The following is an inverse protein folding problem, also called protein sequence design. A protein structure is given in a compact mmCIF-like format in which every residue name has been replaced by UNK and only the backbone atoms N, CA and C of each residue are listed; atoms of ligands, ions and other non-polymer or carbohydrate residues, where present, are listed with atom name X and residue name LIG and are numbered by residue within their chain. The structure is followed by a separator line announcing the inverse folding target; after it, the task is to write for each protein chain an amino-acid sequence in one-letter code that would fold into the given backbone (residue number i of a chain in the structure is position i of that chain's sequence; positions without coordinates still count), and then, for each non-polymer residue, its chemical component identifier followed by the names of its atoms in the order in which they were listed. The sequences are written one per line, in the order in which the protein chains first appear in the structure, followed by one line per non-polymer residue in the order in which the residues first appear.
data_IF_202585157791
#
_entry.id   IF_202585157791
#
_cell.length_a   1.000
_cell.length_b   1.000
_cell.length_c   1.000
_cell.angle_alpha   90.00
_cell.angle_beta   90.00
_cell.angle_gamma   90.00
#
_symmetry.space_group_name_H-M   'P 1'
#
loop_
_entity.id
_entity.type
_entity.pdbx_description
1 polymer ?
#
# COMPACT_ATOMS: atom_id res chain seq x y z
N UNK A 1 25.87 -28.96 -79.96
CA UNK A 1 27.02 -29.19 -79.41
C UNK A 1 27.57 -28.46 -78.41
N UNK A 2 27.53 -28.89 -77.07
CA UNK A 2 27.93 -29.03 -75.82
C UNK A 2 30.10 -28.46 -76.72
N UNK A 3 30.69 -27.51 -75.27
CA UNK A 3 31.37 -28.07 -74.15
C UNK A 3 31.61 -27.15 -73.28
N UNK A 4 31.59 -27.37 -71.64
CA UNK A 4 32.63 -27.00 -70.88
C UNK A 4 32.95 -25.86 -70.90
N UNK A 5 32.75 -25.05 -69.71
CA UNK A 5 34.08 -24.70 -68.42
C UNK A 5 33.53 -23.34 -67.65
N UNK A 6 33.88 -23.63 -66.63
CA UNK A 6 34.96 -23.21 -65.42
C UNK A 6 34.88 -21.53 -65.16
N UNK A 7 34.63 -21.00 -64.26
CA UNK A 7 35.25 -20.24 -63.62
C UNK A 7 34.64 -19.49 -62.54
N UNK A 8 35.75 -19.32 -61.23
CA UNK A 8 35.32 -19.03 -59.93
C UNK A 8 34.99 -16.95 -60.54
N UNK A 9 34.06 -16.60 -59.73
CA UNK A 9 33.67 -15.47 -59.45
C UNK A 9 33.31 -14.82 -57.84
N UNK A 10 34.16 -14.67 -57.22
CA UNK A 10 33.89 -14.53 -55.70
C UNK A 10 33.46 -13.15 -55.43
N UNK A 11 32.10 -13.40 -54.98
CA UNK A 11 31.72 -12.14 -54.20
C UNK A 11 31.44 -12.51 -52.82
N UNK A 12 32.16 -12.69 -51.63
CA UNK A 12 32.39 -12.52 -50.17
C UNK A 12 31.64 -11.37 -49.84
N UNK A 13 30.51 -11.70 -49.26
CA UNK A 13 29.77 -10.14 -48.74
C UNK A 13 30.43 -10.29 -47.55
N UNK A 14 30.96 -9.30 -47.41
CA UNK A 14 31.41 -8.79 -45.72
C UNK A 14 30.47 -8.19 -44.80
N UNK A 15 29.80 -8.81 -44.37
CA UNK A 15 28.89 -8.52 -43.02
C UNK A 15 29.96 -8.27 -41.52
N UNK A 16 30.33 -7.14 -41.89
CA UNK A 16 30.70 -6.53 -40.50
C UNK A 16 29.56 -6.79 -39.40
N UNK A 17 30.49 -8.01 -38.00
CA UNK A 17 29.49 -7.88 -37.12
C UNK A 17 30.22 -7.05 -36.24
N UNK A 18 29.87 -5.72 -36.05
CA UNK A 18 30.15 -4.95 -35.22
C UNK A 18 30.13 -5.99 -33.72
N UNK A 19 30.81 -6.63 -33.49
CA UNK A 19 31.00 -6.98 -31.79
C UNK A 19 31.41 -5.98 -30.81
N UNK A 20 30.27 -5.39 -30.38
CA UNK A 20 30.17 -4.89 -29.14
C UNK A 20 30.50 -5.75 -27.69
N UNK A 21 32.08 -5.26 -27.51
CA UNK A 21 32.28 -5.96 -26.65
C UNK A 21 31.55 -5.92 -25.47
N UNK A 22 30.44 -6.70 -24.47
CA UNK A 22 30.01 -6.38 -23.31
C UNK A 22 30.84 -6.56 -22.45
N UNK A 23 30.65 -5.51 -22.09
CA UNK A 23 31.68 -5.13 -20.29
C UNK A 23 30.79 -6.25 -19.83
N UNK A 24 31.48 -7.16 -19.43
CA UNK A 24 31.30 -7.83 -18.17
C UNK A 24 31.94 -7.76 -17.07
N UNK A 25 31.22 -6.31 -16.68
CA UNK A 25 31.96 -5.55 -15.49
C UNK A 25 30.89 -6.45 -14.26
N UNK A 26 32.12 -7.70 -14.23
CA UNK A 26 30.55 -9.12 -13.14
C UNK A 26 32.03 -7.87 -11.88
N UNK A 27 30.34 -7.72 -10.77
CA UNK A 27 31.04 -7.39 -9.07
C UNK A 27 32.36 -8.33 -8.70
N UNK A 28 32.96 -7.51 -8.17
CA UNK A 28 34.22 -8.00 -7.00
C UNK A 28 33.54 -9.72 -6.84
N UNK A 29 34.60 -11.22 -5.88
CA UNK A 29 34.26 -11.50 -5.46
C UNK A 29 33.31 -11.88 -3.91
N UNK A 30 32.34 -12.26 -3.85
CA UNK A 30 32.10 -11.53 -2.67
C UNK A 30 30.99 -10.04 -2.66
N UNK A 31 30.65 -9.77 -4.03
CA UNK A 31 29.76 -8.53 -4.11
C UNK A 31 28.81 -8.67 -5.27
N UNK A 32 27.60 -8.41 -5.00
CA UNK A 32 26.53 -8.78 -5.97
C UNK A 32 25.70 -7.52 -6.59
N UNK A 33 25.40 -7.53 -7.79
CA UNK A 33 25.10 -6.56 -9.17
C UNK A 33 23.80 -6.00 -8.61
N UNK A 34 23.29 -4.71 -8.31
CA UNK A 34 22.08 -4.30 -8.22
C UNK A 34 21.67 -3.19 -9.08
N UNK A 35 20.67 -3.37 -10.15
CA UNK A 35 20.35 -2.15 -10.87
C UNK A 35 18.52 -1.40 -10.43
N UNK A 36 18.40 -0.01 -10.26
CA UNK A 36 16.98 0.30 -10.02
C UNK A 36 17.47 1.92 -10.81
N UNK A 37 18.74 2.22 -11.31
CA UNK A 37 18.90 2.74 -12.65
C UNK A 37 20.24 3.42 -12.64
N UNK A 38 20.73 2.43 -12.42
CA UNK A 38 22.39 2.40 -13.02
C UNK A 38 22.30 1.12 -12.19
N UNK A 39 23.68 0.49 -12.27
CA UNK A 39 24.34 -1.03 -11.58
C UNK A 39 25.12 -0.78 -10.57
N UNK A 40 24.84 -0.93 -9.33
CA UNK A 40 25.98 -0.76 -8.23
C UNK A 40 26.19 -1.94 -7.62
N UNK A 41 27.69 -2.23 -7.32
CA UNK A 41 27.99 -3.52 -6.27
C UNK A 41 27.97 -3.77 -5.32
N UNK A 42 27.19 -4.44 -4.33
CA UNK A 42 26.81 -4.47 -3.08
C UNK A 42 27.97 -5.66 -2.66
N UNK A 43 28.18 -5.50 -1.43
CA UNK A 43 28.89 -6.60 -0.74
C UNK A 43 28.00 -7.87 -0.58
N UNK A 44 27.89 -8.47 -1.09
CA UNK A 44 27.36 -10.12 -0.89
C UNK A 44 27.04 -9.92 0.66
N UNK A 45 25.60 -9.96 1.08
CA UNK A 45 25.17 -10.13 2.28
C UNK A 45 24.21 -11.50 2.46
N UNK A 46 24.36 -12.45 1.37
CA UNK A 46 23.68 -13.84 1.48
C UNK A 46 24.21 -14.12 2.48
N UNK A 47 25.80 -14.14 2.96
CA UNK A 47 26.09 -14.90 4.27
C UNK A 47 25.87 -14.33 5.74
N UNK A 48 25.61 -12.96 5.85
CA UNK A 48 25.40 -12.38 6.76
C UNK A 48 23.68 -12.63 7.12
N UNK A 49 22.73 -12.64 6.23
CA UNK A 49 21.59 -12.56 6.19
C UNK A 49 20.54 -14.05 6.42
N UNK A 50 21.64 -15.10 6.08
CA UNK A 50 20.60 -16.16 6.21
C UNK A 50 19.32 -16.63 5.45
N UNK A 51 18.26 -18.03 5.62
CA UNK A 51 17.99 -17.81 4.75
C UNK A 51 16.58 -16.63 5.03
N UNK A 52 15.89 -16.48 3.87
CA UNK A 52 15.53 -14.55 3.80
C UNK A 52 13.77 -15.04 3.75
N UNK A 53 12.93 -15.87 4.41
CA UNK A 53 11.72 -15.98 4.47
C UNK A 53 11.27 -15.64 6.38
N UNK A 54 11.53 -15.95 7.61
CA UNK A 54 11.23 -15.59 8.63
C UNK A 54 12.00 -14.45 9.25
N UNK A 55 13.02 -13.99 8.82
CA UNK A 55 13.88 -12.61 8.92
C UNK A 55 12.92 -11.52 8.37
N UNK A 56 12.62 -11.96 7.13
CA UNK A 56 12.06 -10.34 6.84
C UNK A 56 10.68 -9.84 7.55
N UNK A 57 9.89 -10.73 8.23
CA UNK A 57 9.15 -10.39 9.20
C UNK A 57 9.43 -9.62 10.63
N UNK A 58 10.90 -10.35 11.20
CA UNK A 58 11.28 -9.86 11.79
C UNK A 58 11.71 -8.32 12.11
N UNK A 59 11.68 -7.81 10.46
CA UNK A 59 12.41 -6.48 10.18
C UNK A 59 11.17 -5.49 9.93
N UNK A 60 10.05 -6.13 8.66
CA UNK A 60 9.02 -5.31 8.55
C UNK A 60 8.40 -4.67 9.45
N UNK A 61 7.72 -5.35 10.32
CA UNK A 61 6.85 -5.15 11.30
C UNK A 61 7.48 -3.89 12.21
N UNK A 62 8.60 -3.81 12.65
CA UNK A 62 9.08 -2.82 13.60
C UNK A 62 9.11 -1.87 12.57
N UNK A 63 9.92 -1.89 11.54
CA UNK A 63 9.58 -0.94 10.50
C UNK A 63 8.44 -0.18 10.03
N UNK A 64 7.33 -1.15 10.47
CA UNK A 64 5.95 -0.31 10.27
C UNK A 64 5.62 0.40 11.27
N UNK A 65 5.90 -0.31 12.04
CA UNK A 65 5.63 0.13 13.09
C UNK A 65 5.92 1.69 13.60
N UNK A 66 7.25 1.69 13.16
CA UNK A 66 8.05 3.20 13.48
C UNK A 66 7.41 4.01 12.32
N UNK A 67 7.10 3.61 11.12
CA UNK A 67 6.18 4.74 10.02
C UNK A 67 5.31 5.11 10.43
N UNK A 68 4.36 3.97 10.73
CA UNK A 68 3.05 4.44 11.31
C UNK A 68 2.66 5.49 12.41
N UNK A 69 3.83 5.18 13.29
CA UNK A 69 3.75 5.87 14.58
C UNK A 69 4.79 7.48 13.95
N UNK A 70 5.92 7.91 13.03
CA UNK A 70 6.05 8.69 12.44
C UNK A 70 4.75 10.16 11.99
N UNK A 71 4.46 8.86 10.40
CA UNK A 71 3.10 9.08 9.50
C UNK A 71 1.80 9.83 10.75
N UNK A 72 1.62 9.19 11.46
CA UNK A 72 0.45 9.98 12.81
C UNK A 72 1.11 11.02 13.17
N UNK A 73 2.05 11.14 13.97
CA UNK A 73 2.58 12.47 14.13
C UNK A 73 2.88 13.58 13.33
N UNK A 74 3.47 13.88 12.04
CA UNK A 74 3.22 14.48 11.38
C UNK A 74 1.61 14.91 10.34
N UNK A 75 0.72 13.58 10.35
CA UNK A 75 -0.61 14.98 10.43
C UNK A 75 -1.41 14.86 11.81
N UNK A 76 -1.04 14.67 12.97
CA UNK A 76 -1.43 15.69 13.67
C UNK A 76 -0.94 16.55 14.07
N UNK A 77 0.60 17.34 13.28
CA UNK A 77 1.24 18.49 13.61
C UNK A 77 0.41 19.51 12.34
N UNK A 78 0.24 18.90 11.09
CA UNK A 78 -0.66 19.71 10.79
C UNK A 78 -2.22 19.72 10.62
N UNK A 79 -2.53 19.73 11.80
CA UNK A 79 -4.24 19.72 12.11
C UNK A 79 -4.80 18.94 11.73
N UNK A 80 -5.95 18.02 12.82
CA UNK A 80 -6.72 17.20 12.40
C UNK A 80 -8.47 18.09 12.59
N UNK A 81 -9.06 17.26 12.05
CA UNK A 81 -10.53 17.10 12.75
C UNK A 81 -11.44 15.85 13.44
N UNK A 82 -12.23 16.40 14.35
CA UNK A 82 -12.97 15.11 14.81
C UNK A 82 -14.15 14.56 13.58
N UNK A 83 -14.27 13.01 14.13
CA UNK A 83 -15.75 12.79 13.26
C UNK A 83 -17.07 13.76 12.46
N UNK A 84 -17.36 14.15 11.52
CA UNK A 84 -18.44 14.92 11.54
C UNK A 84 -19.80 14.78 11.89
N UNK A 85 -20.08 15.36 13.25
CA UNK A 85 -21.06 15.07 13.24
C UNK A 85 -22.66 14.29 12.77
N UNK A 86 -22.83 14.28 11.90
CA UNK A 86 -23.90 13.42 10.92
C UNK A 86 -23.33 12.09 10.48
N UNK A 87 -21.78 12.02 10.31
CA UNK A 87 -21.14 10.31 10.31
C UNK A 87 -21.06 9.82 11.39
N UNK A 88 -20.49 10.49 12.73
CA UNK A 88 -20.55 10.26 13.89
C UNK A 88 -22.34 9.26 14.51
N UNK A 89 -23.00 10.07 14.45
CA UNK A 89 -24.51 9.84 14.59
C UNK A 89 -25.15 8.22 13.81
N UNK A 90 -24.71 8.41 12.83
CA UNK A 90 -25.02 7.21 12.07
C UNK A 90 -24.59 5.91 12.32
N UNK A 91 -22.85 5.93 12.79
CA UNK A 91 -21.88 5.07 13.10
C UNK A 91 -22.13 4.55 14.12
N UNK A 92 -22.37 4.87 15.58
CA UNK A 92 -22.76 4.48 16.32
C UNK A 92 -23.86 3.19 16.93
N UNK A 93 -24.45 2.53 15.60
CA UNK A 93 -25.46 1.59 15.57
C UNK A 93 -24.47 0.42 15.47
N UNK A 94 -22.77 0.95 15.14
CA UNK A 94 -21.92 -0.34 14.67
C UNK A 94 -21.09 -0.26 15.87
N UNK A 95 -20.47 1.08 16.44
CA UNK A 95 -18.61 1.21 17.25
C UNK A 95 -19.12 1.57 18.37
N UNK A 96 -18.34 0.90 19.23
CA UNK A 96 -18.00 1.68 20.94
C UNK A 96 -18.07 3.20 20.43
N UNK A 97 -18.74 3.79 21.37
CA UNK A 97 -18.46 5.56 21.40
C UNK A 97 -16.47 6.21 21.77
N UNK A 98 -15.94 4.58 22.61
CA UNK A 98 -14.98 4.94 22.23
C UNK A 98 -13.77 5.09 21.51
N UNK A 99 -14.26 4.30 19.84
CA UNK A 99 -13.49 4.16 18.90
C UNK A 99 -14.01 5.41 18.32
N UNK A 100 -15.19 6.08 18.02
CA UNK A 100 -15.38 6.94 17.41
C UNK A 100 -14.80 8.30 18.11
N UNK A 101 -14.78 8.47 19.73
CA UNK A 101 -14.18 9.50 20.09
C UNK A 101 -12.88 10.04 20.14
N UNK A 102 -11.69 8.72 20.24
CA UNK A 102 -10.18 8.78 19.75
C UNK A 102 -10.30 9.40 18.14
N UNK A 103 -11.53 8.71 17.33
CA UNK A 103 -10.86 9.41 15.94
C UNK A 103 -10.76 10.36 15.52
N UNK A 104 -9.47 11.12 15.04
CA UNK A 104 -9.37 12.33 14.27
C UNK A 104 -9.17 11.96 12.33
N UNK A 105 -9.65 12.80 11.58
CA UNK A 105 -9.84 13.07 10.17
C UNK A 105 -8.63 13.91 9.51
N UNK A 106 -8.30 13.81 8.84
CA UNK A 106 -7.81 14.81 7.49
C UNK A 106 -8.07 14.07 6.31
N UNK A 107 -8.17 15.44 5.32
CA UNK A 107 -8.28 15.30 4.02
C UNK A 107 -6.43 15.54 3.00
N UNK A 108 -5.94 14.25 3.28
CA UNK A 108 -4.00 14.85 3.02
C UNK A 108 -3.79 15.38 1.56
N UNK A 109 -3.05 15.56 1.84
CA UNK A 109 -2.35 16.12 0.41
C UNK A 109 -1.53 14.67 -0.50
N UNK A 110 -1.70 15.16 -2.12
CA UNK A 110 -1.10 14.14 -2.94
C UNK A 110 -0.08 13.33 -2.38
N UNK A 111 0.61 13.95 -1.82
CA UNK A 111 2.23 13.43 -1.27
C UNK A 111 2.03 12.82 -0.12
N UNK A 112 1.21 12.77 1.01
CA UNK A 112 0.98 12.10 2.55
C UNK A 112 0.50 11.00 2.03
N UNK A 113 -0.87 10.96 1.08
CA UNK A 113 -1.90 9.94 1.02
C UNK A 113 -0.91 9.09 0.08
N UNK A 114 -0.05 8.94 -0.95
CA UNK A 114 0.74 8.29 -1.84
C UNK A 114 1.75 7.49 -0.83
N UNK A 115 2.33 8.36 -0.44
CA UNK A 115 3.35 7.69 1.09
C UNK A 115 2.97 6.55 1.73
N UNK A 116 1.54 6.61 2.27
CA UNK A 116 0.49 6.02 3.23
C UNK A 116 0.39 5.06 2.35
N UNK A 117 -0.37 5.02 1.15
CA UNK A 117 -0.87 4.05 0.04
C UNK A 117 0.23 3.09 -0.05
N UNK A 118 1.70 3.75 -0.46
CA UNK A 118 2.93 3.04 -1.07
C UNK A 118 3.43 1.83 0.56
N UNK A 119 3.18 2.89 1.41
CA UNK A 119 3.45 1.39 2.40
C UNK A 119 2.78 0.68 3.35
N UNK A 120 1.57 1.00 3.11
CA UNK A 120 0.91 -0.25 3.52
C UNK A 120 0.90 -1.01 2.06
N UNK A 121 0.89 -1.02 1.13
CA UNK A 121 0.79 -1.23 -0.22
C UNK A 121 -0.88 -1.94 -0.76
N UNK A 122 -1.58 -0.37 -0.76
CA UNK A 122 -2.80 -0.32 -1.07
C UNK A 122 -3.25 0.76 -1.88
N UNK A 123 -3.05 0.21 -3.06
CA UNK A 123 -2.80 1.05 -4.36
C UNK A 123 -4.49 1.66 -4.33
N UNK A 124 -5.57 1.33 -4.37
CA UNK A 124 -6.80 1.86 -3.88
C UNK A 124 -7.99 1.96 -3.72
N UNK A 125 -6.93 2.82 -1.91
CA UNK A 125 -7.96 3.30 -1.21
C UNK A 125 -8.63 4.89 -1.25
N UNK A 126 -10.01 5.12 -0.62
CA UNK A 126 -10.51 6.56 -0.68
C UNK A 126 -9.80 6.72 1.02
N UNK A 127 -9.37 6.16 1.32
CA UNK A 127 -8.92 6.74 2.89
C UNK A 127 -7.64 5.23 3.55
N UNK A 128 -6.66 6.53 4.26
CA UNK A 128 -6.02 5.53 5.08
C UNK A 128 -5.92 5.46 6.42
N UNK A 129 -5.97 4.46 7.57
CA UNK A 129 -6.03 5.01 8.79
C UNK A 129 -4.36 4.94 9.69
N UNK A 130 -4.02 6.07 10.00
CA UNK A 130 -2.82 6.20 10.75
C UNK A 130 -3.15 6.13 11.98
N UNK A 131 -3.39 5.24 12.40
CA UNK A 131 -3.43 4.72 14.07
C UNK A 131 -4.80 5.25 14.96
N UNK A 132 -5.00 6.28 15.49
CA UNK A 132 -6.33 7.21 15.21
C UNK A 132 -6.80 8.40 14.61
N UNK A 133 -5.29 8.59 13.54
CA UNK A 133 -6.53 9.36 12.28
C UNK A 133 -6.34 8.86 11.07
N UNK A 134 -7.60 9.77 10.52
CA UNK A 134 -7.75 8.44 9.05
C UNK A 134 -7.59 9.45 7.42
N UNK A 135 -6.98 9.38 7.35
CA UNK A 135 -6.24 10.45 6.03
C UNK A 135 -7.34 9.61 4.91
N UNK A 136 -8.29 10.40 4.60
CA UNK A 136 -9.14 10.75 3.25
C UNK A 136 -8.45 11.49 2.43
N UNK A 137 -8.28 10.81 0.76
CA UNK A 137 -7.98 11.50 -0.45
C UNK A 137 -8.26 12.72 -0.60
N UNK A 138 -9.64 12.33 -0.79
CA UNK A 138 -10.68 13.91 -0.70
C UNK A 138 -11.85 14.15 0.21
N UNK A 139 -12.24 15.55 -0.08
CA UNK A 139 -13.38 15.72 0.81
C UNK A 139 -14.33 15.10 1.02
N UNK A 140 -14.86 14.73 -0.16
CA UNK A 140 -16.50 14.35 -0.65
C UNK A 140 -16.35 12.93 0.18
N UNK A 141 -15.69 11.99 0.35
CA UNK A 141 -14.80 11.09 1.05
C UNK A 141 -15.18 10.86 2.29
N UNK A 142 -14.61 12.03 2.69
CA UNK A 142 -14.43 12.49 4.38
C UNK A 142 -16.05 12.55 4.69
N UNK A 143 -16.72 13.86 3.48
CA UNK A 143 -17.74 14.42 4.25
C UNK A 143 -18.95 13.27 4.22
N UNK A 144 -18.87 11.93 3.27
CA UNK A 144 -20.10 11.87 2.69
C UNK A 144 -20.15 10.50 2.94
N UNK A 145 -19.38 9.59 2.59
CA UNK A 145 -18.66 8.05 2.42
C UNK A 145 -19.41 7.61 4.19
N UNK A 146 -19.87 7.31 4.77
CA UNK A 146 -20.55 6.40 5.74
C UNK A 146 -19.90 5.10 5.76
N UNK A 147 -19.80 4.55 4.26
CA UNK A 147 -19.16 3.02 4.64
C UNK A 147 -17.86 2.69 4.63
N UNK A 148 -17.20 4.25 3.72
CA UNK A 148 -15.68 4.00 3.93
C UNK A 148 -14.99 3.86 5.44
N UNK A 149 -15.92 5.16 6.41
CA UNK A 149 -15.59 5.78 7.86
C UNK A 149 -15.43 4.44 8.61
N UNK A 150 -16.76 3.61 7.86
CA UNK A 150 -16.86 2.02 8.75
C UNK A 150 -16.07 1.11 8.87
N UNK A 151 -15.23 0.99 7.58
CA UNK A 151 -13.86 0.21 6.99
C UNK A 151 -12.63 1.04 8.23
N UNK A 152 -12.71 2.24 7.62
CA UNK A 152 -11.70 2.95 8.47
C UNK A 152 -11.62 3.05 9.85
N UNK A 153 -12.58 3.05 10.43
CA UNK A 153 -12.81 2.90 12.11
C UNK A 153 -12.83 1.46 12.42
N UNK A 154 -12.40 0.33 11.34
CA UNK A 154 -12.19 -0.90 11.64
C UNK A 154 -10.90 -1.43 12.41
N UNK A 155 -10.06 -0.77 12.03
CA UNK A 155 -8.45 -0.17 11.60
C UNK A 155 -8.24 0.57 13.07
N UNK A 156 -8.96 2.12 13.10
CA UNK A 156 -8.60 2.49 14.79
C UNK A 156 -9.30 1.61 15.36
N UNK A 157 -10.17 1.12 15.32
CA UNK A 157 -10.42 -0.64 16.45
C UNK A 157 -9.48 -1.56 17.14
N UNK A 158 -8.82 -1.91 15.39
CA UNK A 158 -7.47 -2.88 15.73
C UNK A 158 -6.47 -2.26 16.21
N UNK A 159 -6.03 -1.08 16.13
CA UNK A 159 -4.99 0.00 16.67
C UNK A 159 -5.26 0.27 18.48
N UNK A 160 -6.46 0.01 18.85
CA UNK A 160 -7.12 0.09 20.31
C UNK A 160 -6.62 -0.62 20.92
N UNK A 161 -6.75 -2.37 20.31
CA UNK A 161 -7.21 -3.68 20.86
C UNK A 161 -4.87 -4.36 20.41
N UNK A 162 -5.03 -4.09 19.09
CA UNK A 162 -3.52 -4.68 19.14
C UNK A 162 -2.38 -3.98 19.72
N UNK A 163 -2.59 -2.46 19.60
CA UNK A 163 -1.48 -1.62 19.38
C UNK A 163 -1.02 -1.59 18.27
N UNK A 164 -0.12 -0.94 17.98
CA UNK A 164 0.16 -0.57 16.74
C UNK A 164 1.58 -1.59 16.32
N UNK A 165 2.20 -2.15 17.68
CA UNK A 165 2.77 -3.43 17.14
C UNK A 165 2.56 -4.37 16.99
N UNK A 166 1.14 -4.60 17.46
CA UNK A 166 0.25 -5.67 17.41
C UNK A 166 -0.54 -6.15 16.03
N UNK A 167 -0.30 -4.85 15.25
CA UNK A 167 -1.05 -4.49 13.99
C UNK A 167 0.06 -4.25 13.16
N UNK A 168 1.09 -4.04 13.42
CA UNK A 168 2.31 -4.01 12.48
C UNK A 168 2.59 -5.25 12.13
N UNK A 169 2.68 -6.13 13.11
CA UNK A 169 2.54 -7.85 13.17
C UNK A 169 2.07 -8.61 12.54
N UNK A 170 0.59 -8.53 12.86
CA UNK A 170 -0.64 -8.52 11.54
C UNK A 170 -0.76 -8.88 10.71
N UNK A 171 -0.40 -7.73 9.94
CA UNK A 171 -0.48 -6.72 8.80
C UNK A 171 0.57 -7.30 7.57
N UNK A 172 2.18 -7.03 8.52
CA UNK A 172 3.28 -8.05 7.53
C UNK A 172 3.11 -9.07 7.46
N UNK A 173 2.43 -9.96 8.33
CA UNK A 173 2.48 -11.71 8.17
C UNK A 173 1.35 -11.71 7.33
N UNK A 174 0.06 -11.21 7.62
CA UNK A 174 -1.26 -11.55 6.73
C UNK A 174 -2.18 -10.03 6.68
N UNK A 175 -1.88 -9.41 5.90
CA UNK A 175 -2.65 -8.02 5.58
C UNK A 175 -3.87 -8.61 5.37
N UNK A 176 -4.34 -9.63 4.45
CA UNK A 176 -5.85 -9.91 4.32
C UNK A 176 -6.72 -10.38 5.77
N UNK A 177 -6.02 -10.96 6.46
CA UNK A 177 -6.88 -11.21 7.78
C UNK A 177 -6.56 -9.77 8.80
N UNK A 178 -6.36 -8.52 8.38
CA UNK A 178 -6.58 -7.62 8.99
C UNK A 178 -7.68 -6.59 8.14
N UNK A 179 -7.25 -7.08 6.88
CA UNK A 179 -8.35 -6.29 6.29
C UNK A 179 -9.61 -6.82 5.67
N UNK A 180 -10.19 -7.97 5.56
CA UNK A 180 -11.62 -8.54 5.89
C UNK A 180 -12.21 -8.51 6.57
N UNK A 181 -12.16 -7.79 8.15
CA UNK A 181 -13.16 -7.58 9.19
C UNK A 181 -13.66 -5.87 8.36
N UNK A 182 -12.75 -5.07 8.35
CA UNK A 182 -12.98 -3.79 7.51
C UNK A 182 -13.68 -3.81 6.74
N UNK A 183 -13.96 -4.55 5.65
CA UNK A 183 -14.19 -5.02 4.15
C UNK A 183 -15.73 -4.91 4.65
N UNK A 184 -15.64 -6.54 5.78
CA UNK A 184 -16.98 -6.97 6.21
C UNK A 184 -18.15 -5.95 6.83
N UNK A 185 -17.42 -4.92 7.45
CA UNK A 185 -18.30 -3.90 7.85
C UNK A 185 -18.88 -2.61 7.35
N UNK A 186 -17.53 -2.48 6.40
CA UNK A 186 -18.19 -1.25 4.87
C UNK A 186 -19.43 -2.16 4.07
N UNK A 187 -19.26 -3.67 4.02
CA UNK A 187 -20.12 -3.94 2.91
C UNK A 187 -21.50 -3.93 3.88
N UNK A 188 -21.49 -4.53 4.85
CA UNK A 188 -22.83 -4.04 5.97
C UNK A 188 -23.30 -2.45 5.98
N UNK A 189 -22.65 -1.60 6.11
CA UNK A 189 -23.03 -0.33 6.19
C UNK A 189 -23.54 0.30 5.46
N UNK A 190 -22.83 -0.27 4.04
CA UNK A 190 -23.23 0.13 2.86
C UNK A 190 -24.66 -0.52 2.00
N UNK A 191 -25.10 -1.41 2.59
CA UNK A 191 -26.65 -2.02 2.83
C UNK A 191 -27.66 -1.36 3.46
N UNK A 192 -26.87 -1.23 4.60
CA UNK A 192 -28.04 -0.39 5.61
C UNK A 192 -28.12 0.78 5.30
N UNK A 193 -27.36 1.83 4.79
CA UNK A 193 -27.68 3.30 4.20
C UNK A 193 -28.40 3.04 2.94
N UNK A 194 -28.16 1.93 2.10
CA UNK A 194 -29.11 2.12 1.04
C UNK A 194 -30.37 1.64 1.62
N UNK A 195 -30.56 0.68 2.56
CA UNK A 195 -32.20 0.04 2.90
C UNK A 195 -32.92 1.76 3.71
N UNK A 196 -31.80 2.43 4.10
CA UNK A 196 -32.42 3.55 4.76
C UNK A 196 -33.25 4.30 3.86
N UNK A 197 -32.28 4.73 3.17
CA UNK A 197 -32.58 5.38 1.55
C UNK A 197 -34.26 5.23 0.86
N UNK A 198 -34.06 3.68 0.95
CA UNK A 198 -35.41 3.54 0.30
C UNK A 198 -36.89 3.83 0.92
N UNK A 199 -36.08 3.36 2.61
CA UNK A 199 -37.38 3.81 3.52
C UNK A 199 -38.02 5.04 3.56
N UNK A 200 -37.04 5.99 3.91
CA UNK A 200 -37.48 7.06 3.63
C UNK A 200 -38.36 7.76 2.27
N UNK A 201 -37.96 7.11 1.19
CA UNK A 201 -38.34 7.66 0.02
C UNK A 201 -39.88 7.47 0.13
N UNK A 202 -40.63 6.17 0.06
CA UNK A 202 -41.21 5.52 0.71
C UNK A 202 -42.22 6.32 1.69
N UNK A 203 -41.90 6.57 2.66
CA UNK A 203 -42.24 7.16 3.66
C UNK A 203 -42.89 8.85 3.32
N UNK A 204 -42.08 9.31 2.17
CA UNK A 204 -42.48 11.00 1.63
C UNK A 204 -43.39 11.03 0.46
N UNK A 205 -44.03 9.53 0.28
CA UNK A 205 -45.79 9.85 -0.66
C UNK A 205 -46.82 9.47 -0.11
#
# INVERSE_FOLDING_TARGET
MPPITTRLGALFVLCLTLDVPAQTTACPAGETQVCLNGCICLPDLEPMLGSLPDDVHQIAAPALALWLTQARADAANTGTQPIPPHIRQQLLRWYDPGVLDIARYKVGDDGQFNAATAMLQNPDVGAVTLIDIILFRDAQSAEQNIALWAHELKHVQQYQEWGVEGFAQRYTQDFNAVEAPAYAIQAEVRRSVREGLLQNSDAGR
#
